data_IF_521340590921
#
_entry.id   IF_521340590921
#
_cell.length_a   1.000
_cell.length_b   1.000
_cell.length_c   1.000
_cell.angle_alpha   90.00
_cell.angle_beta   90.00
_cell.angle_gamma   90.00
#
_symmetry.space_group_name_H-M   'P 1'
#
loop_
_entity.id
_entity.type
_entity.pdbx_description
1 polymer ?
#
# COMPACT_ATOMS: atom_id res chain seq x y z
N UNK A 1 4.48 11.73 4.12
CA UNK A 1 4.27 10.51 3.93
C UNK A 1 3.06 9.87 5.03
N UNK A 2 3.48 9.65 6.55
CA UNK A 2 2.95 9.42 7.43
C UNK A 2 1.22 10.08 7.40
N UNK A 3 1.15 11.07 7.22
CA UNK A 3 0.16 11.99 7.43
C UNK A 3 -0.69 11.51 6.31
N UNK A 4 -0.42 11.83 4.81
CA UNK A 4 -0.99 11.22 4.05
C UNK A 4 -1.68 10.13 3.39
N UNK A 5 -1.25 9.04 4.58
CA UNK A 5 -1.60 8.03 4.46
C UNK A 5 -2.61 7.93 5.67
N UNK A 6 -2.81 8.56 6.67
CA UNK A 6 -4.20 8.86 7.24
C UNK A 6 -5.19 9.68 7.18
N UNK A 7 -4.63 10.71 6.35
CA UNK A 7 -5.66 11.46 5.79
C UNK A 7 -5.75 11.45 4.23
N UNK A 8 -5.27 10.83 3.88
CA UNK A 8 -5.82 10.58 2.20
C UNK A 8 -6.40 9.30 1.97
N UNK A 9 -5.83 8.18 2.44
CA UNK A 9 -5.64 7.00 1.79
C UNK A 9 -6.55 6.06 3.02
N UNK A 10 -6.38 6.02 4.53
CA UNK A 10 -7.13 5.22 5.28
C UNK A 10 -8.37 5.41 5.23
N UNK A 11 -9.17 6.70 4.52
CA UNK A 11 -10.70 7.00 4.27
C UNK A 11 -11.02 6.24 3.28
N UNK A 12 -10.48 6.41 2.31
CA UNK A 12 -10.66 5.45 0.91
C UNK A 12 -10.34 4.02 1.32
N UNK A 13 -9.71 2.99 2.15
CA UNK A 13 -9.62 2.01 2.23
C UNK A 13 -10.56 1.87 3.68
N UNK A 14 -11.06 2.39 4.68
CA UNK A 14 -12.00 2.48 5.69
C UNK A 14 -13.35 2.11 5.04
N UNK A 15 -13.68 2.79 3.66
CA UNK A 15 -15.16 2.34 2.83
C UNK A 15 -15.14 0.95 2.66
N UNK A 16 -13.94 0.42 2.72
CA UNK A 16 -13.92 -1.19 2.21
C UNK A 16 -13.41 -2.13 3.34
N UNK A 17 -13.49 -1.26 4.82
CA UNK A 17 -12.97 -2.21 5.97
C UNK A 17 -11.31 -2.46 5.70
N UNK A 18 -11.22 -1.59 4.88
CA UNK A 18 -9.17 -1.44 5.08
C UNK A 18 -8.48 -0.25 5.57
N UNK A 19 -6.86 -0.59 6.11
CA UNK A 19 -6.35 0.48 6.82
C UNK A 19 -5.17 0.73 5.85
N UNK A 20 -4.43 1.29 6.00
CA UNK A 20 -3.00 1.09 5.50
C UNK A 20 -2.23 1.99 6.47
N UNK A 21 -0.77 1.50 6.76
CA UNK A 21 -0.09 2.03 7.81
C UNK A 21 1.59 2.22 7.06
N UNK A 22 2.11 3.35 6.87
CA UNK A 22 3.62 3.31 6.10
C UNK A 22 4.52 2.29 7.20
N UNK A 23 5.21 0.97 7.02
CA UNK A 23 6.01 0.21 7.87
C UNK A 23 7.77 1.33 7.85
N UNK A 24 7.95 1.31 6.30
CA UNK A 24 9.39 1.94 6.03
C UNK A 24 9.43 2.29 4.81
N UNK A 25 10.32 3.25 4.94
CA UNK A 25 11.11 3.72 2.93
C UNK A 25 12.46 3.09 2.62
N UNK A 26 12.40 2.22 1.51
CA UNK A 26 13.64 1.28 1.47
C UNK A 26 14.15 3.03 0.39
N UNK A 27 15.81 2.83 0.97
CA UNK A 27 16.67 3.56 0.06
C UNK A 27 16.52 3.49 -1.42
N UNK A 28 15.70 2.36 -1.75
CA UNK A 28 15.75 2.01 -3.31
C UNK A 28 14.44 3.84 -3.48
N UNK A 29 13.86 3.87 -3.13
CA UNK A 29 12.77 4.81 -3.50
C UNK A 29 11.34 3.56 -2.94
N UNK A 30 11.48 3.17 -2.25
CA UNK A 30 10.15 2.33 -2.28
C UNK A 30 9.45 2.38 -1.02
N UNK A 31 8.17 3.11 -0.99
CA UNK A 31 7.32 3.26 0.32
C UNK A 31 6.77 1.67 0.83
N UNK A 32 7.22 1.03 2.10
CA UNK A 32 6.97 -0.14 2.44
C UNK A 32 5.59 0.09 3.68
N UNK A 33 4.02 0.01 2.97
CA UNK A 33 3.05 -0.40 3.20
C UNK A 33 2.69 -1.39 4.17
N UNK A 34 2.01 -1.46 4.84
CA UNK A 34 1.30 -2.95 5.76
C UNK A 34 -0.23 -2.27 5.83
N UNK A 35 -0.71 -3.19 4.76
CA UNK A 35 -2.34 -3.30 4.22
C UNK A 35 -3.27 -3.83 5.73
N UNK A 36 -3.86 -3.47 6.65
CA UNK A 36 -4.44 -4.04 7.94
C UNK A 36 -5.87 -3.80 7.23
N UNK A 37 -6.66 -4.89 7.28
CA UNK A 37 -8.07 -4.88 7.30
C UNK A 37 -8.77 -5.28 6.05
N UNK A 38 -10.10 -5.58 5.93
CA UNK A 38 -10.34 -6.26 4.41
C UNK A 38 -10.71 -7.75 4.45
N UNK A 39 -11.48 -8.11 5.68
CA UNK A 39 -11.95 -9.90 5.40
C UNK A 39 -11.11 -11.00 5.18
N UNK A 40 -10.54 -11.63 6.55
CA UNK A 40 -9.89 -12.67 6.57
C UNK A 40 -10.01 -13.47 5.82
N UNK A 41 -9.71 -13.31 4.72
CA UNK A 41 -9.20 -14.66 3.83
C UNK A 41 -9.69 -14.48 2.28
N UNK A 42 -10.38 -13.15 1.74
CA UNK A 42 -10.59 -12.93 0.31
C UNK A 42 -10.27 -12.49 -0.61
N UNK A 43 -9.51 -13.61 -0.77
CA UNK A 43 -7.65 -12.82 -2.37
C UNK A 43 -8.19 -11.89 -3.15
N UNK A 44 -9.16 -11.16 -3.20
CA UNK A 44 -10.02 -10.52 -4.10
C UNK A 44 -9.80 -9.13 -3.90
N UNK A 45 -9.32 -8.63 -2.90
CA UNK A 45 -9.19 -7.54 -2.62
C UNK A 45 -7.99 -6.40 -3.21
N UNK A 46 -6.84 -7.36 -3.63
CA UNK A 46 -5.21 -6.77 -3.63
C UNK A 46 -4.67 -5.92 -4.73
N UNK A 47 -5.43 -6.37 -5.90
CA UNK A 47 -4.77 -5.20 -7.17
C UNK A 47 -5.01 -3.69 -7.03
N UNK A 48 -6.69 -3.50 -7.20
CA UNK A 48 -6.97 -2.33 -7.69
C UNK A 48 -6.74 -0.84 -6.54
N UNK A 49 -6.87 -1.72 -5.43
CA UNK A 49 -6.63 -0.67 -4.21
C UNK A 49 -4.80 0.08 -3.88
N UNK A 50 -3.92 -1.20 -4.31
CA UNK A 50 -3.01 -1.01 -4.36
C UNK A 50 -2.23 -0.29 -5.54
N UNK A 51 -2.67 0.32 -6.72
CA UNK A 51 -2.67 0.36 -8.11
C UNK A 51 -3.03 1.84 -7.85
N UNK A 52 -3.93 1.83 -7.01
CA UNK A 52 -4.71 3.76 -6.67
C UNK A 52 -4.18 4.21 -5.55
N UNK A 53 -3.33 3.74 -4.58
CA UNK A 53 -2.87 4.49 -3.60
C UNK A 53 -1.18 4.22 -4.45
N UNK A 54 -0.65 3.40 -5.47
CA UNK A 54 0.78 4.03 -5.46
C UNK A 54 0.74 5.23 -6.64
N UNK A 55 -0.04 5.44 -7.61
CA UNK A 55 -0.61 6.16 -8.54
C UNK A 55 -0.34 7.66 -7.78
N UNK A 56 -1.30 7.77 -6.90
CA UNK A 56 -1.62 8.90 -5.45
C UNK A 56 -0.23 9.07 -4.84
N UNK A 57 0.25 8.23 -4.72
CA UNK A 57 1.55 8.62 -3.86
C UNK A 57 2.74 9.16 -4.59
N UNK A 58 2.63 8.61 -5.59
CA UNK A 58 3.61 8.88 -6.76
C UNK A 58 3.44 10.53 -7.48
N UNK A 59 1.96 10.75 -7.62
CA UNK A 59 2.04 12.15 -8.14
C UNK A 59 1.92 13.13 -7.13
N UNK A 60 1.54 12.86 -5.68
CA UNK A 60 1.57 13.90 -4.65
C UNK A 60 2.97 13.80 -4.02
N UNK A 61 4.18 12.87 -4.26
CA UNK A 61 5.37 12.74 -3.72
C UNK A 61 6.20 13.41 -4.93
N UNK A 62 5.26 14.04 -6.51
CA UNK A 62 6.47 13.60 -7.32
C UNK A 62 7.38 13.51 -8.38
N UNK A 63 6.97 12.26 -7.50
CA UNK A 63 8.11 11.18 -8.25
C UNK A 63 9.45 10.74 -7.35
N UNK A 64 9.74 11.55 -5.86
CA UNK A 64 10.61 11.02 -4.72
C UNK A 64 10.42 9.68 -4.36
N UNK A 65 9.33 8.90 -4.89
CA UNK A 65 9.24 7.64 -4.40
C UNK A 65 9.27 7.20 -5.94
N UNK A 66 9.77 5.96 -6.29
CA UNK A 66 9.26 5.22 -7.24
C UNK A 66 8.29 4.08 -7.45
N UNK A 67 7.65 4.18 -6.30
CA UNK A 67 6.46 2.93 -6.15
C UNK A 67 5.86 2.51 -4.81
N UNK A 68 5.03 1.84 -4.82
CA UNK A 68 4.96 1.13 -3.16
C UNK A 68 5.02 -0.45 -3.05
N UNK A 69 5.28 -0.70 -1.87
CA UNK A 69 5.12 -2.06 -2.19
C UNK A 69 4.53 -2.46 -0.60
N UNK A 70 3.89 -3.61 -0.47
CA UNK A 70 3.18 -4.07 0.32
C UNK A 70 4.34 -4.79 1.36
N UNK A 71 3.97 -4.91 2.73
CA UNK A 71 4.67 -5.57 3.78
C UNK A 71 4.78 -7.27 3.78
N UNK A 72 3.62 -7.70 3.23
CA UNK A 72 3.17 -9.19 3.24
C UNK A 72 3.74 -9.34 2.06
N UNK A 73 4.21 -8.62 1.44
CA UNK A 73 4.93 -9.08 -0.27
C UNK A 73 6.11 -9.31 0.12
N UNK A 74 6.94 -8.36 0.84
CA UNK A 74 8.42 -7.96 0.95
C UNK A 74 8.94 -8.76 1.86
N UNK A 75 8.06 -9.54 3.09
CA UNK A 75 8.07 -11.04 3.87
C UNK A 75 8.14 -12.43 2.64
N UNK A 76 7.05 -12.46 1.10
CA UNK A 76 7.38 -13.14 0.68
C UNK A 76 8.43 -13.18 -0.51
N UNK A 77 9.61 -13.49 0.16
CA UNK A 77 10.35 -14.06 -0.97
C UNK A 77 9.93 -15.50 -1.18
N UNK A 78 9.28 -15.39 -2.88
CA UNK A 78 9.11 -16.81 -3.61
C UNK A 78 7.72 -17.23 -3.36
N UNK A 79 7.18 -16.35 -3.81
CA UNK A 79 5.63 -17.02 -4.85
C UNK A 79 4.67 -16.04 -4.91
N UNK A 80 4.93 -15.78 -6.47
CA UNK A 80 3.90 -14.98 -7.47
C UNK A 80 3.05 -16.54 -8.11
N UNK A 81 2.03 -16.38 -7.51
CA UNK A 81 0.85 -17.22 -8.16
C UNK A 81 -0.35 -16.75 -8.39
N UNK A 82 -0.70 -15.70 -9.56
CA UNK A 82 -2.01 -15.83 -10.45
C UNK A 82 -2.99 -14.92 -9.70
#
# INVERSE_FOLDING_TARGET
>A
VHYFLQAEVNPQLAGHGGECTLVEITDDGYAVLQFGGGCNGCAQIDVTVKDGIEKQLIELMAGEIKGVKDATEHERGDHSYY
#
